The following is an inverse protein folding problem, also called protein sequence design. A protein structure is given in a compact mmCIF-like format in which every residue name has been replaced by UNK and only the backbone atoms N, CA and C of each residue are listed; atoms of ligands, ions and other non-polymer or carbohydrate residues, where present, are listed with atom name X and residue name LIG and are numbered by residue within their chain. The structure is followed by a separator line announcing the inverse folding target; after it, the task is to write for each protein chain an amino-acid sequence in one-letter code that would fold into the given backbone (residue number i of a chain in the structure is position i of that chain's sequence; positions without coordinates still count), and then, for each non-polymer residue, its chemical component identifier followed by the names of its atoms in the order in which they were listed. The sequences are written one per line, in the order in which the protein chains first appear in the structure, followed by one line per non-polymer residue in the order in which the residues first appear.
data_IF_570182110227
#
_entry.id   IF_570182110227
#
_cell.length_a   1.000
_cell.length_b   1.000
_cell.length_c   1.000
_cell.angle_alpha   90.00
_cell.angle_beta   90.00
_cell.angle_gamma   90.00
#
_symmetry.space_group_name_H-M   'P 1'
#
loop_
_entity.id
_entity.type
_entity.pdbx_description
1 polymer ?
#
# COMPACT_ATOMS: atom_id res chain seq x y z
N UNK A 1 2.72 -7.37 -12.54
CA UNK A 1 2.84 -5.85 -13.20
C UNK A 1 4.22 -5.77 -13.69
N UNK A 2 4.95 -5.82 -13.08
CA UNK A 2 6.91 -5.41 -13.85
C UNK A 2 6.97 -6.69 -14.58
N UNK A 3 6.67 -7.65 -14.70
CA UNK A 3 6.97 -8.75 -15.61
C UNK A 3 6.55 -8.42 -17.15
N UNK A 4 5.58 -7.73 -16.88
CA UNK A 4 4.82 -6.85 -18.82
C UNK A 4 5.97 -6.02 -18.94
N UNK A 5 6.08 -4.98 -18.03
CA UNK A 5 6.60 -3.40 -18.40
C UNK A 5 7.82 -3.63 -18.20
N UNK A 6 8.41 -4.52 -19.21
CA UNK A 6 10.12 -4.51 -18.59
C UNK A 6 10.95 -4.27 -20.12
N UNK A 7 12.19 -3.59 -20.22
CA UNK A 7 12.86 -3.01 -20.97
C UNK A 7 13.19 -3.95 -22.53
N UNK A 8 12.56 -3.06 -23.65
CA UNK A 8 12.36 -3.84 -25.05
C UNK A 8 11.11 -3.91 -25.05
N UNK A 9 9.57 -3.39 -24.43
CA UNK A 9 8.93 -3.68 -24.48
C UNK A 9 8.27 -2.65 -25.17
N UNK A 10 7.66 -2.57 -26.24
CA UNK A 10 7.26 -0.93 -27.54
C UNK A 10 5.89 -0.89 -27.24
N UNK A 11 5.17 -1.91 -26.64
CA UNK A 11 3.83 -1.78 -27.34
C UNK A 11 2.93 -0.92 -25.78
N UNK A 12 1.89 -0.17 -25.80
CA UNK A 12 1.01 0.11 -24.71
C UNK A 12 0.89 -1.14 -23.64
N UNK A 13 0.90 -1.19 -22.31
CA UNK A 13 0.14 -2.17 -21.99
C UNK A 13 -0.35 -1.20 -20.54
N UNK A 14 -2.05 -1.94 -21.17
CA UNK A 14 -2.55 -1.51 -19.95
C UNK A 14 -2.99 -3.04 -18.79
N UNK A 15 -3.27 -2.34 -18.07
CA UNK A 15 -3.40 -3.82 -16.47
C UNK A 15 -4.80 -3.20 -15.57
N UNK A 16 -5.37 -4.36 -15.96
CA UNK A 16 -6.57 -4.46 -14.64
C UNK A 16 -6.75 -5.05 -14.09
N UNK A 17 -7.24 -4.98 -13.28
CA UNK A 17 -6.92 -5.51 -11.13
C UNK A 17 -8.81 -5.57 -11.04
N UNK A 18 -9.18 -6.65 -11.57
CA UNK A 18 -11.03 -6.71 -10.88
C UNK A 18 -10.87 -7.12 -9.53
N UNK A 19 -11.92 -6.85 -8.49
CA UNK A 19 -12.11 -6.49 -7.51
C UNK A 19 -13.18 -6.77 -7.34
N UNK A 20 -13.85 -8.02 -6.55
CA UNK A 20 -14.93 -8.15 -6.09
C UNK A 20 -15.66 -7.75 -5.17
N UNK A 21 -16.87 -6.32 -5.32
CA UNK A 21 -17.26 -5.27 -3.97
C UNK A 21 -17.61 -6.46 -2.99
N UNK A 22 -17.93 -5.70 -1.47
CA UNK A 22 -18.55 -6.89 -0.62
C UNK A 22 -17.80 -8.07 -0.21
N UNK A 23 -16.55 -8.41 -0.50
CA UNK A 23 -15.77 -9.54 -0.73
C UNK A 23 -14.52 -9.64 0.02
N UNK A 24 -13.94 -10.18 0.46
CA UNK A 24 -12.70 -9.92 1.07
C UNK A 24 -11.74 -9.35 0.23
N UNK A 25 -11.59 -9.58 -1.37
CA UNK A 25 -10.88 -8.91 -2.14
C UNK A 25 -10.33 -7.53 -1.89
N UNK A 26 -12.04 -6.80 -1.55
CA UNK A 26 -12.08 -5.35 -1.71
C UNK A 26 -10.91 -5.08 -0.10
N UNK A 27 -11.27 -5.67 0.93
CA UNK A 27 -10.80 -5.36 2.43
C UNK A 27 -9.33 -5.53 2.08
N UNK A 28 -8.89 -6.16 1.30
CA UNK A 28 -6.91 -6.52 1.39
C UNK A 28 -6.55 -6.02 0.40
N UNK A 29 -7.32 -4.91 -0.55
CA UNK A 29 -7.24 -4.30 -1.52
C UNK A 29 -6.48 -2.53 -0.42
N UNK A 30 -7.64 -2.33 0.29
CA UNK A 30 -8.07 -1.41 1.16
C UNK A 30 -6.56 -1.57 2.61
N UNK A 31 -6.52 -2.72 2.49
CA UNK A 31 -5.56 -3.03 3.94
C UNK A 31 -4.07 -2.81 3.39
N UNK A 32 -3.62 -3.13 2.15
CA UNK A 32 -2.40 -2.56 1.11
C UNK A 32 -2.72 -1.42 1.13
N UNK A 33 -3.73 -0.57 0.83
CA UNK A 33 -3.04 1.00 0.44
C UNK A 33 -2.72 1.86 1.74
N UNK A 34 -3.39 0.89 2.99
CA UNK A 34 -3.08 1.81 4.20
C UNK A 34 -1.32 1.25 4.84
N UNK A 35 -1.24 0.16 4.20
CA UNK A 35 0.08 -0.28 4.81
C UNK A 35 1.08 0.40 3.91
N UNK A 36 0.45 0.60 2.50
CA UNK A 36 2.01 1.14 1.80
C UNK A 36 1.78 3.18 2.16
N UNK A 37 1.15 3.53 2.72
CA UNK A 37 0.77 4.93 3.32
C UNK A 37 1.79 4.98 4.28
N UNK A 38 1.50 4.15 5.10
CA UNK A 38 2.04 4.41 6.58
C UNK A 38 3.41 4.22 6.05
N UNK A 39 3.94 3.00 5.31
CA UNK A 39 5.55 3.09 5.06
C UNK A 39 6.18 3.95 4.34
N UNK A 40 5.41 4.90 3.75
CA UNK A 40 5.73 5.98 3.13
C UNK A 40 6.05 7.09 4.14
N UNK A 41 4.95 7.01 4.93
CA UNK A 41 5.22 8.02 6.02
C UNK A 41 6.17 7.51 7.06
N UNK A 42 6.61 6.73 7.37
CA UNK A 42 7.56 6.35 8.23
C UNK A 42 8.99 6.37 7.34
N UNK A 43 9.25 6.18 5.88
CA UNK A 43 10.26 6.77 5.22
C UNK A 43 10.84 7.73 4.50
N UNK A 44 9.72 8.68 4.72
CA UNK A 44 9.95 9.98 4.31
C UNK A 44 10.51 10.75 5.24
N UNK A 45 10.31 10.46 6.51
CA UNK A 45 10.54 10.80 8.39
C UNK A 45 11.70 10.53 8.66
N UNK A 46 12.96 11.68 7.87
CA UNK A 46 13.81 11.88 8.89
C UNK A 46 13.81 14.04 9.05
N UNK A 47 12.81 13.90 10.07
CA UNK A 47 12.28 15.78 10.73
C UNK A 47 12.35 15.27 11.67
N UNK A 48 12.82 14.41 12.99
CA UNK A 48 12.75 14.73 14.17
C UNK A 48 11.81 15.02 15.16
N UNK A 49 10.29 15.94 15.06
CA UNK A 49 9.75 16.68 15.13
C UNK A 49 8.03 17.16 14.57
N UNK A 50 7.45 16.24 15.22
CA UNK A 50 5.59 16.89 15.00
C UNK A 50 4.27 15.23 15.04
N UNK A 51 5.21 14.18 15.19
CA UNK A 51 3.97 13.36 15.22
C UNK A 51 4.59 12.21 15.81
N UNK A 52 5.02 11.43 16.63
CA UNK A 52 5.83 9.97 16.77
C UNK A 52 4.33 8.57 16.36
N UNK A 53 4.74 8.05 15.88
CA UNK A 53 3.90 6.84 15.92
C UNK A 53 2.85 6.65 17.27
N UNK A 54 1.96 6.54 17.12
CA UNK A 54 0.77 6.24 18.48
C UNK A 54 0.74 5.00 18.89
N UNK A 55 0.80 4.68 19.86
CA UNK A 55 0.55 3.16 20.69
C UNK A 55 -0.49 2.69 20.07
N UNK A 56 -1.52 3.52 19.45
CA UNK A 56 -2.73 3.20 18.75
C UNK A 56 -2.48 2.68 17.39
N UNK A 57 -1.27 3.60 16.89
CA UNK A 57 -1.39 3.25 15.58
C UNK A 57 -0.51 1.62 15.96
N UNK A 58 0.45 1.43 16.32
CA UNK A 58 0.94 -0.41 16.53
C UNK A 58 0.09 -1.00 17.29
N UNK A 59 -0.79 -0.55 17.93
CA UNK A 59 -1.69 -1.31 18.52
C UNK A 59 -2.68 -2.38 17.34
N UNK A 60 -3.06 -1.20 16.87
CA UNK A 60 -3.64 -1.95 15.46
C UNK A 60 -3.24 -2.33 13.99
N UNK A 61 -1.84 -2.47 14.96
CA UNK A 61 -0.51 -3.49 13.70
C UNK A 61 -1.05 -5.07 14.39
N UNK A 62 -1.55 -5.40 15.34
CA UNK A 62 -1.22 -6.39 15.85
C UNK A 62 -2.76 -6.87 16.10
N UNK A 63 -3.68 -5.83 16.22
CA UNK A 63 -4.91 -6.73 15.85
C UNK A 63 -5.76 -6.67 15.16
N UNK A 64 -6.57 -7.87 15.13
CA UNK A 64 -6.93 -8.78 13.76
C UNK A 64 -7.76 -7.98 12.74
#
# INVERSE_FOLDING_TARGET
MDRTHRIGQARNVMVYRLVAKDTIEEKVMTLKAKKSQLFADVMEGDALSGGALTAEDLAGLFAE
#
